data_IF_403650154588
#
_entry.id   IF_403650154588
#
_cell.length_a   1.000
_cell.length_b   1.000
_cell.length_c   1.000
_cell.angle_alpha   90.00
_cell.angle_beta   90.00
_cell.angle_gamma   90.00
#
_symmetry.space_group_name_H-M   'P 1'
#
loop_
_entity.id
_entity.type
_entity.pdbx_description
1 polymer ?
#
# COMPACT_ATOMS: atom_id res chain seq x y z
N UNK A 1 -9.81 15.03 3.95
CA UNK A 1 -9.84 13.15 3.75
C UNK A 1 -9.08 13.26 5.27
N UNK A 2 -9.94 11.84 6.00
CA UNK A 2 -9.77 11.68 6.92
C UNK A 2 -9.26 9.93 7.15
N UNK A 3 -8.39 9.80 7.87
CA UNK A 3 -7.64 8.22 8.18
C UNK A 3 -8.74 7.78 9.11
N UNK A 4 -8.96 6.31 8.60
CA UNK A 4 -10.02 5.95 9.22
C UNK A 4 -9.41 4.67 10.19
N UNK A 5 -8.29 4.42 10.37
CA UNK A 5 -7.07 3.78 11.39
C UNK A 5 -5.87 4.63 11.33
N UNK A 6 -5.39 6.09 12.09
CA UNK A 6 -4.57 6.78 11.86
C UNK A 6 -3.14 6.16 12.97
N UNK A 7 -3.67 5.54 13.82
CA UNK A 7 -1.98 4.53 14.54
C UNK A 7 -1.97 3.88 13.33
N UNK A 8 -2.60 3.23 12.50
CA UNK A 8 -1.69 2.50 11.31
C UNK A 8 -0.63 3.16 10.83
N UNK A 9 -0.58 4.33 10.57
CA UNK A 9 0.38 5.28 9.90
C UNK A 9 2.33 5.00 10.97
N UNK A 10 1.71 4.92 12.06
CA UNK A 10 3.18 4.52 13.19
C UNK A 10 3.80 3.59 12.19
N UNK A 11 3.49 2.31 11.35
CA UNK A 11 4.11 1.51 10.59
C UNK A 11 4.87 1.70 9.75
N UNK A 12 4.67 3.45 9.56
CA UNK A 12 5.73 3.87 7.90
C UNK A 12 6.94 4.01 8.30
N UNK A 13 7.16 4.05 10.10
CA UNK A 13 8.45 4.01 10.84
C UNK A 13 9.47 2.70 10.47
N UNK A 14 8.61 1.37 9.88
CA UNK A 14 9.29 0.23 9.72
C UNK A 14 10.18 0.47 7.95
N UNK A 15 9.44 1.32 7.34
CA UNK A 15 10.50 1.63 6.00
C UNK A 15 11.74 2.12 6.05
N UNK A 16 12.42 3.88 6.80
CA UNK A 16 13.26 4.16 7.26
C UNK A 16 14.34 3.06 8.20
N UNK A 17 13.39 2.36 8.24
CA UNK A 17 14.46 1.18 9.31
C UNK A 17 14.73 -0.13 8.40
N UNK A 18 13.98 -0.21 7.33
CA UNK A 18 14.34 -1.12 5.98
C UNK A 18 15.62 -0.47 5.40
N UNK A 19 15.13 0.63 5.03
CA UNK A 19 16.33 1.25 3.86
C UNK A 19 18.09 1.07 4.74
N UNK A 20 17.94 1.80 6.27
CA UNK A 20 19.00 1.63 7.20
C UNK A 20 19.53 -0.05 7.02
N UNK A 21 18.51 -0.83 7.06
CA UNK A 21 19.03 -2.43 7.55
C UNK A 21 19.84 -2.44 6.16
N UNK A 22 19.27 -2.47 4.70
CA UNK A 22 19.40 -2.70 3.57
C UNK A 22 20.65 -1.53 3.38
N UNK A 23 20.90 -0.74 3.90
CA UNK A 23 22.30 0.33 3.67
C UNK A 23 23.40 -0.18 4.81
N UNK A 24 23.01 -1.24 5.74
CA UNK A 24 23.97 -1.65 6.78
C UNK A 24 24.31 -3.50 6.23
N UNK A 25 23.15 -3.75 5.37
CA UNK A 25 24.03 -5.19 4.69
C UNK A 25 24.82 -4.83 3.73
N UNK A 26 24.77 -4.09 2.72
CA UNK A 26 25.59 -3.70 1.66
C UNK A 26 26.56 -3.32 2.51
N UNK A 27 27.30 -2.25 3.15
CA UNK A 27 28.08 -1.96 3.94
C UNK A 27 28.95 -3.03 4.82
N UNK A 28 28.18 -4.32 5.00
CA UNK A 28 28.83 -5.31 5.63
C UNK A 28 29.35 -6.10 4.35
N UNK A 29 28.29 -6.46 3.56
CA UNK A 29 28.99 -7.02 2.15
C UNK A 29 30.10 -6.62 1.63
N UNK A 30 30.61 -5.20 1.57
CA UNK A 30 31.62 -4.90 0.88
C UNK A 30 32.85 -4.88 2.25
N UNK A 31 32.46 -5.32 3.17
CA UNK A 31 33.67 -5.65 4.37
C UNK A 31 34.19 -7.13 4.17
N UNK A 32 33.18 -7.94 3.97
CA UNK A 32 33.56 -9.22 3.73
C UNK A 32 33.99 -9.42 2.46
N UNK A 33 33.49 -9.42 1.79
CA UNK A 33 34.20 -9.36 0.35
C UNK A 33 35.59 -8.82 0.38
N UNK A 34 35.96 -7.84 1.05
CA UNK A 34 37.13 -7.46 1.14
C UNK A 34 38.48 -8.67 1.42
N UNK A 35 37.67 -9.70 2.48
CA UNK A 35 38.76 -10.35 3.56
C UNK A 35 38.60 -11.60 2.89
N UNK A 36 38.25 -12.10 1.74
CA UNK A 36 37.98 -13.50 0.47
C UNK A 36 38.40 -13.54 -0.75
N UNK A 37 38.02 -12.34 -1.39
CA UNK A 37 37.75 -12.85 -3.26
C UNK A 37 39.64 -11.58 -3.53
N UNK A 38 40.33 -12.74 -4.09
CA UNK A 38 40.94 -11.80 -5.73
C UNK A 38 40.19 -11.35 -6.14
N UNK A 39 40.49 -9.73 -5.72
CA UNK A 39 40.32 -8.66 -6.29
C UNK A 39 40.14 -8.48 -7.84
N UNK A 40 41.10 -9.07 -8.48
CA UNK A 40 41.37 -8.76 -9.93
C UNK A 40 40.15 -10.14 -10.99
N UNK A 41 39.43 -10.70 -10.38
CA UNK A 41 38.79 -12.35 -10.91
C UNK A 41 37.48 -11.30 -10.62
N UNK A 42 37.33 -11.32 -9.50
CA UNK A 42 35.44 -10.27 -9.51
C UNK A 42 35.21 -9.05 -10.62
N UNK A 43 36.91 -8.67 -10.35
CA UNK A 43 36.65 -7.05 -11.03
C UNK A 43 36.20 -7.12 -12.84
N UNK A 44 36.78 -8.69 -12.83
CA UNK A 44 36.73 -8.63 -14.88
C UNK A 44 35.87 -9.63 -15.03
N UNK A 45 34.80 -9.89 -13.63
CA UNK A 45 33.22 -10.70 -13.74
C UNK A 45 32.60 -10.35 -14.06
N UNK A 46 32.67 -8.95 -12.97
CA UNK A 46 31.62 -7.77 -12.75
C UNK A 46 31.95 -6.29 -14.30
N UNK A 47 31.76 -7.22 -15.89
CA UNK A 47 31.97 -6.19 -16.53
C UNK A 47 30.46 -4.78 -16.43
N UNK A 48 30.88 -4.12 -16.64
CA UNK A 48 29.75 -2.55 -16.75
C UNK A 48 29.11 -2.73 -15.57
N UNK A 49 29.13 -2.92 -14.23
CA UNK A 49 28.81 -3.15 -13.17
C UNK A 49 27.11 -2.43 -13.42
N UNK A 50 26.10 -3.22 -13.29
CA UNK A 50 25.10 -3.42 -13.29
C UNK A 50 23.89 -2.25 -12.00
N UNK A 51 25.17 -1.71 -11.41
CA UNK A 51 24.81 -0.69 -10.40
C UNK A 51 23.75 -0.48 -10.10
N UNK A 52 23.28 0.55 -10.86
CA UNK A 52 21.11 0.70 -10.82
C UNK A 52 20.50 -0.19 -10.62
N UNK A 53 20.62 -1.21 -11.70
CA UNK A 53 19.07 -2.09 -11.89
C UNK A 53 19.87 -3.26 -10.55
N UNK A 54 20.53 -3.44 -10.07
CA UNK A 54 20.33 -3.98 -8.92
C UNK A 54 20.17 -3.65 -7.35
N UNK A 55 19.76 -1.94 -7.72
CA UNK A 55 18.30 -1.40 -6.81
C UNK A 55 17.46 -1.62 -7.22
N UNK A 56 17.07 -1.75 -8.37
CA UNK A 56 15.56 -1.48 -8.79
C UNK A 56 14.45 -2.48 -8.21
N UNK A 57 14.77 -4.30 -8.07
CA UNK A 57 13.70 -4.94 -7.47
C UNK A 57 13.97 -4.38 -5.91
N UNK A 58 15.10 -4.35 -4.60
CA UNK A 58 14.50 -3.65 -3.85
C UNK A 58 13.89 -2.55 -3.31
N UNK A 59 13.99 -2.10 -4.34
CA UNK A 59 13.43 -0.08 -4.39
C UNK A 59 11.69 -0.60 -4.47
N UNK A 60 11.66 -1.00 -5.43
CA UNK A 60 10.15 -1.72 -5.83
C UNK A 60 9.63 -2.25 -4.73
N UNK A 61 9.96 -3.08 -4.07
CA UNK A 61 9.47 -3.83 -2.52
C UNK A 61 9.09 -2.76 -1.62
N UNK A 62 10.03 -1.53 -1.49
CA UNK A 62 9.87 -0.95 -0.99
C UNK A 62 8.88 -0.04 -0.94
N UNK A 63 8.74 0.61 -2.35
CA UNK A 63 7.40 1.25 -2.66
C UNK A 63 6.16 0.25 -2.23
N UNK A 64 6.21 -1.05 -2.82
CA UNK A 64 5.33 -1.86 -2.53
C UNK A 64 4.88 -2.02 -1.40
N UNK A 65 5.62 -1.85 -0.22
CA UNK A 65 5.30 -1.78 1.81
C UNK A 65 4.91 -0.49 1.43
N UNK A 66 5.47 0.55 1.28
CA UNK A 66 5.10 1.90 1.57
C UNK A 66 3.54 2.26 1.35
N UNK A 67 3.17 1.75 -0.26
CA UNK A 67 1.67 1.59 -0.61
C UNK A 67 0.78 1.14 0.10
N UNK A 68 1.35 0.03 0.28
CA UNK A 68 0.52 -1.34 1.44
C UNK A 68 0.30 -0.77 2.63
N UNK A 69 1.41 0.09 3.37
CA UNK A 69 1.26 0.72 4.92
C UNK A 69 0.52 1.78 4.76
N UNK A 70 0.45 2.60 3.40
CA UNK A 70 -0.23 3.68 3.75
C UNK A 70 -1.76 3.60 3.48
N UNK A 71 -2.09 2.26 2.48
CA UNK A 71 -3.55 1.76 2.29
C UNK A 71 -4.05 1.07 3.83
N UNK A 72 -3.07 0.87 4.43
CA UNK A 72 -3.66 -0.32 5.79
C UNK A 72 -4.14 1.28 6.64
N UNK A 73 -4.24 2.14 6.30
CA UNK A 73 -4.25 3.49 7.46
C UNK A 73 -6.26 4.00 6.99
N UNK A 74 -6.42 3.72 5.79
CA UNK A 74 -7.48 3.93 5.35
C UNK A 74 -8.17 4.75 5.07
N UNK A 75 -7.34 5.66 4.21
CA UNK A 75 -7.77 6.60 3.71
C UNK A 75 -9.06 6.89 3.01
N UNK A 76 -9.87 7.97 3.74
CA UNK A 76 -11.54 8.52 3.48
C UNK A 76 -11.53 9.24 3.10
N UNK A 77 -11.89 9.91 1.69
CA UNK A 77 -12.77 11.08 1.75
C UNK A 77 -13.90 11.17 1.56
N UNK A 78 -14.42 12.03 2.30
CA UNK A 78 -15.72 12.13 2.58
C UNK A 78 -16.42 13.85 1.86
N UNK A 79 -17.25 12.79 0.72
CA UNK A 79 -17.99 13.75 -0.17
C UNK A 79 -19.48 14.19 0.49
N UNK A 80 -19.49 15.37 0.54
CA UNK A 80 -20.92 15.94 0.59
C UNK A 80 -21.34 15.77 -0.77
N UNK A 81 -22.84 14.56 -0.87
CA UNK A 81 -23.81 14.44 -1.46
C UNK A 81 -25.20 15.82 -1.33
N UNK A 82 -25.65 16.43 -2.22
CA UNK A 82 -26.85 16.97 -1.78
C UNK A 82 -27.60 16.25 -1.33
N UNK A 83 -28.67 16.46 -0.13
CA UNK A 83 -29.31 15.67 0.29
C UNK A 83 -30.55 15.36 -0.57
N UNK A 84 -31.03 14.71 -0.82
CA UNK A 84 -32.39 14.47 -1.84
C UNK A 84 -33.44 14.32 -0.70
N UNK A 85 -34.25 14.72 -0.25
CA UNK A 85 -35.28 14.60 0.82
C UNK A 85 -36.39 14.43 -0.02
N UNK A 86 -37.04 13.10 0.11
CA UNK A 86 -37.95 12.82 -0.92
C UNK A 86 -39.06 12.04 0.40
N UNK A 87 -40.24 13.00 0.21
CA UNK A 87 -41.38 12.53 1.23
C UNK A 87 -42.34 11.29 0.16
N UNK A 88 -42.00 10.40 0.71
CA UNK A 88 -42.95 9.04 0.38
C UNK A 88 -44.19 8.97 1.31
N UNK A 89 -45.21 9.26 0.29
CA UNK A 89 -46.99 9.50 0.66
C UNK A 89 -47.41 7.95 0.40
N UNK A 90 -47.56 6.72 1.46
CA UNK A 90 -48.15 5.57 1.21
C UNK A 90 -49.64 6.00 1.19
N UNK A 91 -50.33 5.75 0.36
CA UNK A 91 -51.78 5.64 0.51
C UNK A 91 -52.20 4.38 0.20
N UNK A 92 -52.76 3.71 1.36
CA UNK A 92 -52.97 1.70 1.12
C UNK A 92 -54.52 2.11 0.86
N UNK A 93 -55.48 1.75 -0.30
CA UNK A 93 -56.56 1.48 0.03
C UNK A 93 -56.94 0.26 0.18
N UNK A 94 -58.00 0.56 1.61
CA UNK A 94 -58.67 -0.64 1.90
C UNK A 94 -60.29 -0.69 1.91
N UNK A 95 -60.18 -0.11 0.70
CA UNK A 95 -62.35 -0.38 0.09
C UNK A 95 -62.37 -2.49 0.38
N UNK A 96 -63.44 -2.84 0.30
CA UNK A 96 -64.09 -3.72 0.43
C UNK A 96 -63.95 -4.48 -0.98
N UNK A 97 -63.33 -3.60 -2.31
CA UNK A 97 -63.12 -4.42 -3.65
C UNK A 97 -61.78 -5.00 -3.73
N UNK A 98 -60.82 -4.05 -2.86
CA UNK A 98 -59.47 -4.72 -2.48
C UNK A 98 -59.34 -6.02 -1.87
N UNK A 99 -60.87 -6.57 -1.75
CA UNK A 99 -60.59 -7.93 -1.00
C UNK A 99 -61.44 -9.36 -2.20
N UNK A 100 -61.29 -8.83 -3.44
CA UNK A 100 -61.86 -9.65 -4.69
C UNK A 100 -60.62 -10.60 -4.47
N UNK A 101 -60.83 -11.75 -4.37
CA UNK A 101 -60.61 -12.99 -5.26
C UNK A 101 -60.51 -12.74 -6.73
N UNK A 102 -58.99 -12.64 -7.84
CA UNK A 102 -58.91 -12.68 -8.44
C UNK A 102 -59.05 -14.19 -9.22
N UNK A 103 -60.55 -13.97 -10.08
CA UNK A 103 -60.63 -16.12 -10.74
C UNK A 103 -60.21 -15.94 -11.74
#
# INVERSE_FOLDING_TARGET
MNFIWPTMLWLLLAVPLLVGGYLWLLRRRKKTALRYANLALVKQAMGKSAGWKRHVPPALLLLAVTVLLLASARPAAVITLPSQQETIVLAMDVSGSMRAADV
#
